data_IF_834736075376
#
_entry.id   IF_834736075376
#
_cell.length_a   1.000
_cell.length_b   1.000
_cell.length_c   1.000
_cell.angle_alpha   90.00
_cell.angle_beta   90.00
_cell.angle_gamma   90.00
#
_symmetry.space_group_name_H-M   'P 1'
#
loop_
_entity.id
_entity.type
_entity.pdbx_description
1 polymer ?
#
# COMPACT_ATOMS: atom_id res chain seq x y z
N UNK A 1 7.77 35.70 -16.17
CA UNK A 1 7.59 37.24 -17.01
C UNK A 1 6.49 38.16 -16.14
N UNK A 2 4.90 37.67 -16.21
CA UNK A 2 4.22 38.10 -15.29
C UNK A 2 4.31 39.26 -14.58
N UNK A 3 4.68 38.60 -13.50
CA UNK A 3 4.80 38.68 -12.39
C UNK A 3 6.01 40.21 -12.03
N UNK A 4 7.21 40.29 -12.81
CA UNK A 4 7.72 41.52 -13.68
C UNK A 4 7.09 42.81 -14.17
N UNK A 5 5.84 41.97 -15.06
CA UNK A 5 5.60 43.36 -15.49
C UNK A 5 4.35 43.76 -14.98
N UNK A 6 4.14 43.16 -13.62
CA UNK A 6 2.62 43.66 -12.73
C UNK A 6 3.90 44.16 -11.51
N UNK A 7 4.70 43.92 -11.00
CA UNK A 7 5.84 44.66 -10.09
C UNK A 7 5.92 46.87 -11.04
N UNK A 8 6.22 45.82 -11.56
CA UNK A 8 6.54 47.68 -12.85
C UNK A 8 5.73 48.35 -13.18
N UNK A 9 4.30 48.16 -13.30
CA UNK A 9 3.20 48.62 -13.37
C UNK A 9 2.62 49.08 -11.93
N UNK A 10 2.46 48.35 -10.50
CA UNK A 10 2.48 48.91 -9.33
C UNK A 10 3.21 49.92 -9.32
N UNK A 11 4.22 50.13 -9.65
CA UNK A 11 5.77 51.53 -9.23
C UNK A 11 5.70 52.25 -9.72
N UNK A 12 5.16 52.04 -11.32
CA UNK A 12 4.70 53.48 -11.82
C UNK A 12 3.33 54.11 -11.11
N UNK A 13 2.46 53.16 -11.20
CA UNK A 13 1.02 54.03 -10.83
C UNK A 13 1.53 54.21 -8.96
N UNK A 14 2.29 53.66 -8.48
CA UNK A 14 2.31 54.25 -7.42
C UNK A 14 3.68 56.04 -7.19
N UNK A 15 4.54 55.72 -8.13
CA UNK A 15 5.38 57.19 -8.44
C UNK A 15 4.45 58.10 -9.16
N UNK A 16 3.74 58.28 -10.10
CA UNK A 16 2.21 58.69 -10.26
C UNK A 16 1.14 59.29 -9.64
N UNK A 17 0.74 58.33 -8.52
CA UNK A 17 0.00 58.57 -7.76
C UNK A 17 0.58 59.91 -6.49
N UNK A 18 2.01 59.47 -6.23
CA UNK A 18 2.72 60.20 -5.57
C UNK A 18 3.25 61.93 -6.03
N UNK A 19 2.72 61.43 -7.72
CA UNK A 19 3.41 63.32 -8.14
C UNK A 19 1.78 64.07 -8.33
N UNK A 20 1.36 63.38 -8.43
CA UNK A 20 -0.40 64.00 -8.03
C UNK A 20 -0.54 64.58 -6.67
N UNK A 21 -0.52 63.87 -5.83
CA UNK A 21 -0.48 64.60 -4.54
C UNK A 21 0.31 65.67 -4.06
N UNK A 22 1.83 65.56 -4.47
CA UNK A 22 2.27 66.82 -4.65
C UNK A 22 2.13 68.12 -5.45
N UNK A 23 1.27 67.61 -6.60
CA UNK A 23 0.61 68.58 -7.31
C UNK A 23 -0.68 69.33 -6.58
N UNK A 24 -1.59 68.76 -5.90
CA UNK A 24 -2.67 68.58 -5.34
C UNK A 24 -1.71 69.75 -4.37
N UNK A 25 -0.81 69.12 -3.21
CA UNK A 25 -0.38 70.07 -2.15
C UNK A 25 0.14 71.31 -2.46
N UNK A 26 0.53 71.57 -4.02
CA UNK A 26 1.25 72.71 -4.36
C UNK A 26 -0.13 73.70 -4.92
N UNK A 27 -0.88 72.97 -5.42
CA UNK A 27 -2.20 73.82 -5.59
C UNK A 27 -2.56 74.49 -4.77
N UNK A 28 -3.44 73.68 -3.65
CA UNK A 28 -3.84 73.73 -2.15
C UNK A 28 -2.96 74.81 -1.49
N UNK A 29 -1.58 75.18 -1.59
CA UNK A 29 -1.25 76.12 -1.25
C UNK A 29 -1.20 77.34 -1.68
N UNK A 30 -1.09 77.17 -2.91
CA UNK A 30 -1.46 78.59 -4.09
C UNK A 30 -2.44 79.14 -3.57
N UNK A 31 -3.52 78.64 -3.96
CA UNK A 31 -5.17 79.14 -3.43
C UNK A 31 -4.82 79.07 -1.76
N UNK A 32 -4.66 78.70 -0.82
CA UNK A 32 -4.92 79.30 0.10
C UNK A 32 -3.79 80.57 0.73
N UNK A 33 -2.47 80.77 -0.13
CA UNK A 33 -1.96 81.94 0.03
C UNK A 33 -2.57 83.22 -1.12
N UNK A 34 -3.09 82.90 -2.08
CA UNK A 34 -4.24 83.88 -3.17
C UNK A 34 -5.55 83.85 -2.02
N UNK A 35 -5.84 83.29 -1.21
CA UNK A 35 -7.04 83.41 -0.60
C UNK A 35 -7.21 84.55 1.03
N UNK A 36 -5.67 84.13 1.49
CA UNK A 36 -5.26 85.20 2.15
C UNK A 36 -5.07 86.39 2.14
N UNK A 37 -4.21 86.41 0.62
CA UNK A 37 -3.51 87.90 -0.04
C UNK A 37 -5.24 88.60 -0.26
N UNK A 38 -6.27 88.06 -0.66
CA UNK A 38 -7.26 88.47 -0.99
C UNK A 38 -7.95 88.93 0.25
N UNK A 39 -8.00 87.84 1.23
CA UNK A 39 -8.90 88.36 2.49
C UNK A 39 -8.28 89.41 3.37
N UNK A 40 -7.30 90.28 3.24
CA UNK A 40 -6.56 90.99 4.14
C UNK A 40 -6.31 92.06 3.10
N UNK A 41 -6.60 91.91 1.63
CA UNK A 41 -7.13 93.22 1.29
C UNK A 41 -8.39 93.74 0.92
N UNK A 42 -9.21 92.06 1.36
CA UNK A 42 -10.57 92.76 0.94
C UNK A 42 -11.88 93.59 1.64
N UNK A 43 -10.94 94.32 2.64
CA UNK A 43 -12.34 94.82 3.63
C UNK A 43 -12.32 96.30 3.32
N UNK A 44 -11.66 96.99 2.93
CA UNK A 44 -11.80 98.66 2.33
C UNK A 44 -11.39 98.93 1.14
N UNK A 45 -11.01 98.04 -0.28
CA UNK A 45 -10.12 98.67 -0.70
C UNK A 45 -11.21 99.19 -2.13
N UNK A 46 -12.72 98.75 -2.05
CA UNK A 46 -13.43 99.04 -3.32
C UNK A 46 -14.38 99.89 -2.73
N UNK A 47 -14.85 99.75 -1.62
CA UNK A 47 -15.70 101.37 -1.25
C UNK A 47 -15.18 102.49 -1.08
N UNK A 48 -14.05 102.14 -0.75
CA UNK A 48 -13.12 103.91 -0.25
C UNK A 48 -12.53 103.92 -1.70
N UNK A 49 -12.45 103.58 -3.13
CA UNK A 49 -11.61 104.07 -4.39
C UNK A 49 -13.35 104.46 -4.78
N UNK A 50 -13.85 104.12 -4.88
CA UNK A 50 -15.41 104.71 -5.09
C UNK A 50 -15.70 106.34 -4.34
N UNK A 51 -15.47 106.22 -3.00
CA UNK A 51 -16.25 107.43 -2.47
C UNK A 51 -14.62 108.35 -2.42
N UNK A 52 -13.71 107.93 -3.48
CA UNK A 52 -12.35 108.79 -3.15
C UNK A 52 -12.19 109.83 -4.48
N UNK A 53 -12.84 109.64 -5.83
CA UNK A 53 -13.15 110.31 -6.76
C UNK A 53 -12.41 110.66 -7.58
N UNK A 54 -11.06 109.98 -7.11
CA UNK A 54 -9.84 109.87 -8.06
C UNK A 54 -9.71 108.94 -9.68
N UNK A 55 -9.81 109.64 -10.55
CA UNK A 55 -9.64 109.11 -12.24
C UNK A 55 -10.10 108.03 -12.50
N UNK A 56 -11.14 108.09 -13.10
CA UNK A 56 -11.97 106.78 -14.25
C UNK A 56 -11.06 105.92 -14.41
N UNK A 57 -9.90 106.03 -14.93
CA UNK A 57 -8.83 105.32 -15.91
C UNK A 57 -8.46 104.16 -14.97
N UNK A 58 -8.23 104.63 -13.68
CA UNK A 58 -7.49 104.07 -12.48
C UNK A 58 -8.34 103.09 -12.03
N UNK A 59 -9.96 103.46 -11.55
CA UNK A 59 -10.45 102.25 -11.73
C UNK A 59 -10.96 101.44 -12.37
N UNK A 60 -10.61 101.48 -13.89
CA UNK A 60 -11.18 100.89 -14.66
C UNK A 60 -9.83 99.65 -14.62
N UNK A 61 -8.71 100.16 -14.74
CA UNK A 61 -7.57 99.73 -14.53
C UNK A 61 -7.90 98.50 -13.72
N UNK A 62 -8.04 98.74 -12.06
CA UNK A 62 -8.40 97.84 -11.15
C UNK A 62 -9.32 96.76 -11.13
N UNK A 63 -10.63 97.09 -11.68
CA UNK A 63 -11.47 96.37 -11.91
C UNK A 63 -11.50 95.24 -13.08
N UNK A 64 -10.06 95.64 -14.12
CA UNK A 64 -9.75 94.67 -15.02
C UNK A 64 -8.69 93.13 -14.31
N UNK A 65 -7.93 94.37 -13.49
CA UNK A 65 -7.16 93.37 -12.75
C UNK A 65 -8.06 92.12 -11.53
N UNK A 66 -8.58 92.80 -11.31
CA UNK A 66 -9.36 91.74 -10.36
C UNK A 66 -10.34 91.02 -11.05
N UNK A 67 -10.46 91.64 -12.11
CA UNK A 67 -11.28 90.62 -12.94
C UNK A 67 -10.64 89.07 -13.62
N UNK A 68 -9.35 89.68 -13.84
CA UNK A 68 -8.49 88.73 -14.02
C UNK A 68 -8.11 87.91 -13.10
N UNK A 69 -7.92 88.21 -11.95
CA UNK A 69 -7.14 87.82 -10.75
C UNK A 69 -8.54 86.50 -10.02
N UNK A 70 -9.81 86.98 -10.63
CA UNK A 70 -11.04 85.89 -10.10
C UNK A 70 -11.05 85.18 -11.16
N UNK A 71 -10.79 85.12 -12.26
CA UNK A 71 -10.89 84.24 -13.58
C UNK A 71 -9.41 83.43 -12.93
N UNK A 72 -8.67 83.63 -12.82
CA UNK A 72 -6.96 82.82 -12.61
C UNK A 72 -7.63 81.91 -11.55
N UNK A 73 -7.90 82.47 -10.39
CA UNK A 73 -8.79 81.57 -9.03
C UNK A 73 -9.71 80.91 -9.51
N UNK A 74 -10.60 80.42 -10.57
CA UNK A 74 -11.94 79.71 -10.99
C UNK A 74 -11.23 78.52 -12.15
N UNK A 75 -9.80 79.05 -12.41
CA UNK A 75 -9.49 77.96 -12.82
C UNK A 75 -8.21 77.45 -12.61
N UNK A 76 -8.11 77.61 -10.88
CA UNK A 76 -6.93 76.99 -10.23
C UNK A 76 -7.91 76.20 -9.28
N UNK A 77 -9.29 76.30 -9.22
CA UNK A 77 -10.05 75.87 -8.27
C UNK A 77 -10.33 75.11 -9.15
N UNK A 78 -10.92 74.92 -10.57
CA UNK A 78 -11.20 73.73 -11.68
C UNK A 78 -10.01 72.69 -11.69
N UNK A 79 -8.51 73.15 -11.52
CA UNK A 79 -8.13 72.42 -11.93
C UNK A 79 -7.72 71.54 -10.57
N UNK A 80 -7.40 72.36 -9.54
CA UNK A 80 -7.58 71.09 -8.33
C UNK A 80 -8.69 70.03 -8.14
N UNK A 81 -10.03 70.81 -8.57
CA UNK A 81 -11.14 70.08 -8.67
C UNK A 81 -10.88 68.89 -9.26
N UNK A 82 -10.45 68.62 -10.71
CA UNK A 82 -9.74 67.49 -11.26
C UNK A 82 -8.80 66.95 -10.87
N UNK A 83 -7.77 67.63 -10.32
CA UNK A 83 -6.35 66.84 -9.81
C UNK A 83 -7.05 65.50 -8.09
N UNK A 84 -7.92 66.38 -7.28
CA UNK A 84 -8.71 65.62 -6.61
C UNK A 84 -9.51 64.34 -6.92
N UNK A 85 -10.51 64.91 -8.30
CA UNK A 85 -10.71 63.75 -8.49
C UNK A 85 -9.68 62.37 -8.87
N UNK A 86 -8.86 62.90 -9.83
CA UNK A 86 -7.68 61.92 -10.75
C UNK A 86 -7.29 61.16 -9.34
N UNK A 87 -6.84 61.36 -8.15
CA UNK A 87 -6.23 61.25 -7.06
C UNK A 87 -7.47 60.25 -6.50
N UNK A 88 -8.37 60.52 -6.24
CA UNK A 88 -9.44 59.32 -5.48
C UNK A 88 -9.32 58.28 -6.62
N UNK A 89 -9.30 58.24 -7.96
CA UNK A 89 -9.51 57.53 -8.56
C UNK A 89 -8.53 56.42 -8.65
N UNK A 90 -7.18 57.26 -8.59
CA UNK A 90 -6.40 56.19 -8.93
C UNK A 90 -6.02 55.40 -7.41
N UNK A 91 -6.00 56.20 -6.08
CA UNK A 91 -6.42 55.48 -5.45
C UNK A 91 -7.44 54.48 -4.65
N UNK A 92 -8.72 54.22 -5.80
CA UNK A 92 -9.52 53.58 -5.50
C UNK A 92 -9.06 52.03 -6.19
N UNK A 93 -8.12 52.63 -7.25
CA UNK A 93 -7.58 51.28 -8.60
C UNK A 93 -6.46 50.76 -7.66
N UNK A 94 -5.76 51.02 -6.75
CA UNK A 94 -4.82 50.77 -6.09
C UNK A 94 -5.18 50.41 -5.16
N UNK A 95 -6.39 50.34 -4.00
CA UNK A 95 -6.86 49.56 -3.00
C UNK A 95 -7.70 47.95 -4.03
N UNK A 96 -8.21 48.47 -5.40
CA UNK A 96 -8.45 47.02 -5.62
C UNK A 96 -7.45 46.45 -5.76
N UNK A 97 -6.26 46.66 -6.44
CA UNK A 97 -5.29 45.90 -6.54
C UNK A 97 -4.52 45.17 -5.82
N UNK A 98 -4.23 45.65 -4.41
CA UNK A 98 -4.06 45.68 -3.43
C UNK A 98 -4.63 44.28 -3.11
N UNK A 99 -6.23 44.13 -2.97
CA UNK A 99 -7.21 43.55 -2.18
C UNK A 99 -6.90 41.99 -3.45
N UNK A 100 -6.86 42.65 -4.53
CA UNK A 100 -6.33 41.18 -5.36
C UNK A 100 -5.40 40.37 -5.03
N UNK A 101 -4.11 41.01 -4.60
CA UNK A 101 -3.04 40.60 -4.86
C UNK A 101 -3.18 39.78 -3.47
N UNK A 102 -3.36 40.34 -2.25
CA UNK A 102 -3.53 39.62 -0.88
C UNK A 102 -4.08 38.17 -1.19
N UNK A 103 -5.76 38.20 -2.34
CA UNK A 103 -6.19 37.31 -2.24
C UNK A 103 -5.80 36.27 -2.85
N UNK A 104 -5.05 36.82 -4.20
CA UNK A 104 -4.02 35.78 -4.44
C UNK A 104 -2.93 35.33 -4.00
N UNK A 105 -2.09 35.74 -3.03
CA UNK A 105 -1.26 35.55 -1.94
C UNK A 105 -1.62 34.19 -1.38
N UNK A 106 -3.14 34.64 -0.76
CA UNK A 106 -3.83 33.75 0.35
C UNK A 106 -3.97 32.42 -0.45
N UNK A 107 -4.50 32.38 -1.50
CA UNK A 107 -5.14 31.18 -2.81
C UNK A 107 -3.04 30.59 -2.84
N UNK A 108 -2.45 31.27 -3.28
CA UNK A 108 -1.12 30.77 -3.15
C UNK A 108 -0.41 29.87 -2.18
N UNK A 109 -0.56 30.51 -1.08
CA UNK A 109 -0.02 29.70 0.13
C UNK A 109 -0.99 28.47 0.23
N UNK A 110 -2.13 28.39 0.40
CA UNK A 110 -3.14 27.29 0.57
C UNK A 110 -2.84 26.14 -0.08
N UNK A 111 -2.51 26.25 -1.84
CA UNK A 111 -2.10 25.78 -2.39
C UNK A 111 -1.35 24.63 -2.23
N UNK A 112 0.04 25.39 -1.89
CA UNK A 112 1.43 25.44 -1.51
C UNK A 112 1.31 24.65 -0.11
N UNK A 113 0.40 24.52 0.66
CA UNK A 113 0.26 23.90 1.90
C UNK A 113 -0.04 22.49 1.53
N UNK A 114 -1.32 22.34 0.97
CA UNK A 114 -2.12 21.30 0.06
C UNK A 114 -0.72 20.20 -0.48
N UNK A 115 0.00 20.84 -1.12
CA UNK A 115 0.61 20.10 -2.13
C UNK A 115 2.16 19.97 -1.30
N UNK A 116 2.53 20.47 -0.30
CA UNK A 116 2.94 19.90 0.63
C UNK A 116 2.86 18.76 1.35
N UNK A 117 1.50 18.89 2.16
CA UNK A 117 0.51 17.41 2.54
C UNK A 117 0.64 16.47 1.67
N UNK A 118 0.63 16.70 0.16
CA UNK A 118 0.27 15.61 -0.35
C UNK A 118 1.31 14.92 -1.32
N UNK A 119 2.47 15.71 -1.14
CA UNK A 119 3.48 15.03 -1.63
C UNK A 119 4.30 14.48 -0.01
N UNK A 120 3.88 14.73 1.19
CA UNK A 120 4.31 13.97 2.57
C UNK A 120 3.30 12.75 2.78
N UNK A 121 2.02 12.87 2.21
CA UNK A 121 1.47 11.59 2.49
C UNK A 121 1.95 10.43 1.05
N UNK A 122 2.44 10.68 0.37
CA UNK A 122 2.82 10.18 -0.73
C UNK A 122 4.45 9.19 0.07
N UNK A 123 5.19 10.26 0.20
CA UNK A 123 6.13 9.54 1.04
C UNK A 123 6.04 8.98 2.19
N UNK A 124 4.79 8.83 2.76
CA UNK A 124 4.38 7.78 3.81
C UNK A 124 3.88 6.53 2.88
N UNK A 125 3.24 6.70 2.05
CA UNK A 125 2.54 5.30 1.25
C UNK A 125 3.61 4.74 0.72
N UNK A 126 4.46 5.69 -0.09
CA UNK A 126 5.68 4.70 -0.91
C UNK A 126 7.05 4.07 0.66
N UNK A 127 7.20 4.72 1.50
CA UNK A 127 7.82 3.50 2.75
C UNK A 127 7.33 2.57 3.20
N UNK A 128 6.02 2.34 3.07
CA UNK A 128 5.07 1.76 3.74
C UNK A 128 5.00 0.40 2.96
N UNK A 129 4.78 0.99 1.33
CA UNK A 129 4.72 -0.25 0.64
C UNK A 129 6.04 -1.09 0.14
N UNK A 130 7.48 -0.02 0.70
CA UNK A 130 8.76 -0.47 0.19
C UNK A 130 8.73 -1.78 1.44
N UNK A 131 8.59 -1.01 2.53
CA UNK A 131 8.58 -2.06 3.90
C UNK A 131 7.62 -3.53 3.45
N UNK A 132 6.24 -3.52 3.23
CA UNK A 132 5.74 -4.08 2.66
C UNK A 132 6.00 -5.33 1.85
N UNK A 133 6.79 -4.75 0.69
CA UNK A 133 7.78 -5.49 -0.48
C UNK A 133 8.72 -6.26 0.01
N UNK A 134 9.83 -5.20 0.94
CA UNK A 134 11.01 -6.36 1.64
C UNK A 134 10.61 -7.53 2.68
N UNK A 135 9.34 -7.30 3.46
CA UNK A 135 8.25 -8.36 4.45
C UNK A 135 8.32 -9.44 3.44
N UNK A 136 6.93 -9.34 2.26
CA UNK A 136 6.92 -10.21 1.60
C UNK A 136 8.03 -11.51 0.71
N UNK A 137 9.17 -10.12 0.45
CA UNK A 137 10.10 -11.27 -0.15
C UNK A 137 11.16 -11.78 0.94
N UNK A 138 10.97 -11.43 2.54
CA UNK A 138 11.68 -12.64 3.03
C UNK A 138 10.56 -13.66 3.28
N UNK A 139 9.69 -13.33 3.63
CA UNK A 139 8.28 -14.28 3.74
C UNK A 139 8.68 -15.71 2.85
N UNK A 140 8.80 -14.81 1.45
CA UNK A 140 8.71 -15.77 -0.09
C UNK A 140 10.33 -16.89 0.14
N UNK A 141 11.28 -15.95 0.70
CA UNK A 141 12.74 -17.02 0.85
C UNK A 141 12.57 -17.59 1.81
N UNK A 142 11.50 -17.77 3.29
CA UNK A 142 12.08 -18.57 3.98
C UNK A 142 10.84 -19.84 3.37
N UNK A 143 9.50 -19.28 2.54
CA UNK A 143 8.88 -20.57 2.02
C UNK A 143 9.77 -21.77 1.26
N UNK A 144 10.29 -20.83 0.43
CA UNK A 144 10.98 -21.59 -0.44
C UNK A 144 12.51 -22.82 0.34
N UNK A 145 13.14 -21.71 1.35
CA UNK A 145 14.05 -22.79 2.09
C UNK A 145 13.28 -23.72 2.92
N UNK A 146 11.65 -23.97 3.39
CA UNK A 146 11.64 -25.00 4.05
C UNK A 146 10.86 -26.05 3.23
N UNK A 147 10.48 -25.28 2.15
CA UNK A 147 10.72 -26.58 0.44
C UNK A 147 11.20 -27.35 0.49
N UNK A 148 12.67 -26.80 0.26
CA UNK A 148 13.92 -26.99 0.14
C UNK A 148 14.35 -28.18 1.13
N UNK A 149 14.12 -27.86 2.62
CA UNK A 149 14.35 -28.61 3.53
C UNK A 149 13.60 -29.97 3.57
N UNK A 150 12.67 -29.98 3.52
CA UNK A 150 11.40 -30.73 3.23
C UNK A 150 11.80 -31.87 2.56
N UNK A 151 12.45 -31.74 1.28
CA UNK A 151 12.60 -31.97 0.15
C UNK A 151 13.68 -33.08 0.08
N UNK A 152 14.51 -32.14 0.86
CA UNK A 152 16.70 -32.75 1.46
C UNK A 152 15.83 -33.70 2.40
N UNK A 153 15.47 -33.28 3.77
CA UNK A 153 14.60 -34.34 4.61
C UNK A 153 14.41 -35.82 3.87
N UNK A 154 13.35 -35.99 3.07
CA UNK A 154 12.47 -37.13 2.36
C UNK A 154 13.64 -38.01 1.54
N UNK A 155 14.49 -36.70 0.87
CA UNK A 155 15.59 -37.76 0.46
C UNK A 155 16.37 -38.83 0.69
N UNK A 156 16.85 -37.92 1.89
CA UNK A 156 17.97 -38.42 3.14
C UNK A 156 17.09 -39.85 3.51
N UNK A 157 16.18 -39.65 4.15
CA UNK A 157 15.14 -40.65 4.44
C UNK A 157 14.82 -41.98 3.75
N UNK A 158 14.50 -41.85 2.21
CA UNK A 158 14.69 -42.80 0.75
C UNK A 158 15.61 -43.45 0.99
N UNK A 159 16.92 -42.61 0.84
CA UNK A 159 18.54 -43.18 0.22
C UNK A 159 18.52 -44.09 1.53
N UNK A 160 18.49 -43.58 2.86
CA UNK A 160 18.67 -44.16 3.94
C UNK A 160 17.77 -45.93 4.35
N UNK A 161 16.39 -45.48 3.85
CA UNK A 161 15.70 -46.62 3.54
C UNK A 161 15.95 -47.62 2.28
N UNK A 162 16.30 -47.23 1.49
CA UNK A 162 16.15 -47.63 0.26
C UNK A 162 16.61 -49.55 0.14
N UNK A 163 17.70 -49.54 0.81
CA UNK A 163 18.20 -51.14 0.83
C UNK A 163 17.14 -51.75 1.51
N UNK A 164 16.67 -51.84 2.39
CA UNK A 164 15.47 -52.41 3.20
C UNK A 164 14.31 -52.20 2.04
N UNK A 165 13.58 -51.37 1.70
CA UNK A 165 12.64 -51.48 0.58
C UNK A 165 13.14 -52.18 -0.71
N UNK A 166 14.28 -52.47 -1.41
CA UNK A 166 14.30 -53.22 -2.04
C UNK A 166 13.90 -54.88 -1.35
N UNK A 167 14.26 -55.12 -0.62
CA UNK A 167 14.76 -56.35 0.46
C UNK A 167 13.09 -56.74 0.28
N UNK A 168 12.22 -55.77 1.03
CA UNK A 168 10.95 -56.20 0.88
C UNK A 168 10.81 -56.42 -0.20
N UNK A 169 10.87 -55.13 -1.21
CA UNK A 169 9.82 -55.76 -2.10
C UNK A 169 10.43 -57.20 -3.58
N UNK A 170 11.42 -57.85 -3.03
CA UNK A 170 12.00 -58.68 -3.86
C UNK A 170 11.08 -59.64 -3.02
N UNK A 171 11.39 -60.14 -1.77
CA UNK A 171 10.40 -60.66 -1.01
C UNK A 171 8.79 -60.87 -1.23
N UNK A 172 8.52 -59.69 -0.77
CA UNK A 172 7.03 -59.63 -1.80
C UNK A 172 6.82 -59.72 -3.04
N UNK A 173 7.54 -59.66 -4.30
CA UNK A 173 7.28 -60.21 -5.45
C UNK A 173 7.72 -61.70 -5.44
N UNK A 174 8.27 -62.36 -4.45
CA UNK A 174 8.19 -64.04 -4.32
C UNK A 174 7.18 -64.38 -3.92
N UNK A 175 6.44 -63.70 -2.76
CA UNK A 175 4.99 -64.51 -2.39
C UNK A 175 4.09 -64.37 -3.58
N UNK A 176 4.24 -63.32 -4.21
CA UNK A 176 3.44 -62.97 -5.62
C UNK A 176 3.46 -63.88 -6.90
N UNK A 177 4.66 -64.55 -7.04
CA UNK A 177 4.80 -65.21 -7.74
C UNK A 177 4.62 -66.69 -7.68
N UNK A 178 5.19 -67.10 -6.42
CA UNK A 178 4.49 -68.14 -5.75
C UNK A 178 2.78 -68.60 -6.01
N UNK A 179 2.01 -67.27 -5.36
CA UNK A 179 0.67 -67.21 -5.70
C UNK A 179 0.07 -67.23 -6.93
N UNK A 180 0.82 -66.91 -7.94
CA UNK A 180 0.58 -66.99 -9.25
C UNK A 180 0.71 -68.40 -10.08
N UNK A 181 2.12 -69.66 -9.39
CA UNK A 181 2.25 -70.65 -9.94
C UNK A 181 1.22 -71.23 -9.35
N UNK A 182 0.79 -71.06 -7.83
CA UNK A 182 -0.38 -71.91 -7.38
C UNK A 182 -1.47 -72.00 -8.18
N UNK A 183 -1.92 -70.28 -8.49
CA UNK A 183 -2.97 -70.27 -9.31
C UNK A 183 -3.12 -70.95 -10.38
N UNK A 184 -1.91 -71.22 -11.53
CA UNK A 184 -1.25 -72.00 -12.57
C UNK A 184 -1.63 -73.12 -12.62
N UNK A 185 -0.97 -73.91 -11.29
CA UNK A 185 -1.41 -74.88 -11.14
C UNK A 185 -2.46 -75.56 -10.78
N UNK A 186 -3.57 -75.05 -10.62
CA UNK A 186 -5.17 -75.25 -9.80
C UNK A 186 -5.10 -75.43 -8.54
N UNK A 187 -3.90 -75.02 -7.40
CA UNK A 187 -3.87 -75.10 -6.31
C UNK A 187 -3.84 -73.87 -5.41
N UNK A 188 -4.46 -74.02 -4.60
CA UNK A 188 -4.82 -72.18 -3.50
C UNK A 188 -3.32 -71.83 -2.95
N UNK A 189 -2.72 -70.99 -2.89
CA UNK A 189 -1.93 -70.69 -1.84
C UNK A 189 -2.58 -69.33 -1.56
N UNK A 190 -2.27 -69.46 0.24
CA UNK A 190 -2.90 -68.97 0.90
C UNK A 190 -1.65 -67.90 2.35
N UNK A 191 -1.53 -66.84 1.57
CA UNK A 191 -0.68 -65.86 2.31
C UNK A 191 -0.35 -66.20 3.51
N UNK A 192 0.42 -66.09 4.34
CA UNK A 192 0.39 -65.59 5.61
C UNK A 192 0.21 -64.33 6.01
N UNK A 193 -0.18 -63.88 7.11
CA UNK A 193 -0.78 -62.85 7.75
C UNK A 193 0.68 -61.72 7.51
N UNK A 194 1.94 -62.11 7.75
CA UNK A 194 3.44 -61.56 7.37
C UNK A 194 2.98 -61.47 6.23
N UNK A 195 2.73 -62.24 5.27
CA UNK A 195 3.29 -61.99 3.85
C UNK A 195 1.83 -61.59 3.40
N UNK A 196 1.30 -61.30 3.84
CA UNK A 196 -0.14 -59.92 3.59
C UNK A 196 0.01 -59.02 3.68
N UNK A 197 0.72 -58.47 5.13
CA UNK A 197 1.08 -57.46 5.73
C UNK A 197 2.04 -56.73 4.73
N UNK A 198 3.13 -57.59 4.49
CA UNK A 198 4.59 -57.28 3.15
C UNK A 198 4.15 -56.51 1.95
N UNK A 199 2.64 -57.76 1.29
CA UNK A 199 2.26 -57.03 0.09
C UNK A 199 2.10 -55.78 -0.14
N UNK A 200 0.91 -55.54 1.41
CA UNK A 200 0.23 -54.35 1.11
C UNK A 200 1.02 -53.24 1.41
N UNK A 201 2.24 -53.27 2.70
CA UNK A 201 2.86 -51.81 2.60
C UNK A 201 3.60 -51.66 1.25
N UNK A 202 4.10 -52.52 0.14
CA UNK A 202 4.75 -52.37 -0.74
C UNK A 202 4.35 -51.90 -2.11
N UNK A 203 2.85 -52.30 -2.03
CA UNK A 203 2.12 -52.64 -3.21
C UNK A 203 1.80 -51.21 -4.04
N UNK A 204 2.11 -49.79 -2.80
CA UNK A 204 2.09 -48.62 -3.28
C UNK A 204 0.37 -48.32 -3.36
N UNK A 205 0.29 -47.06 -3.10
CA UNK A 205 -1.35 -46.50 -2.97
C UNK A 205 -2.72 -46.81 -4.04
N UNK A 206 -1.97 -47.56 -5.04
CA UNK A 206 -2.44 -47.95 -6.57
C UNK A 206 -2.92 -46.36 -7.48
N UNK A 207 -4.14 -46.36 -7.83
CA UNK A 207 -5.16 -45.88 -8.40
C UNK A 207 -5.90 -44.92 -7.78
N UNK A 208 -6.02 -43.21 -8.22
CA UNK A 208 -6.70 -42.44 -6.67
C UNK A 208 -8.65 -42.97 -7.15
N UNK A 209 -8.82 -43.62 -6.22
CA UNK A 209 -10.37 -44.29 -6.09
C UNK A 209 -11.28 -43.97 -4.65
N UNK A 210 -10.53 -43.36 -3.66
CA UNK A 210 -11.20 -42.88 -2.45
C UNK A 210 -11.11 -43.89 -2.02
N UNK A 211 -10.27 -44.54 -1.74
CA UNK A 211 -9.71 -46.39 -1.00
C UNK A 211 -8.90 -46.03 0.60
N UNK A 212 -8.50 -44.78 0.58
CA UNK A 212 -7.49 -44.69 1.28
C UNK A 212 -8.40 -43.95 2.97
N UNK A 213 -7.72 -43.87 3.94
CA UNK A 213 -8.21 -43.69 5.13
C UNK A 213 -8.17 -41.83 4.81
N UNK A 214 -9.07 -41.42 5.17
CA UNK A 214 -9.05 -40.02 5.86
C UNK A 214 -7.62 -39.82 6.96
N UNK A 215 -6.54 -39.16 7.04
CA UNK A 215 -5.74 -39.19 8.21
C UNK A 215 -6.03 -38.19 9.29
N UNK A 216 -7.56 -37.10 9.02
CA UNK A 216 -8.03 -36.71 10.33
C UNK A 216 -9.57 -36.35 9.62
N UNK A 217 -10.56 -35.99 10.03
CA UNK A 217 -12.12 -35.32 10.18
C UNK A 217 -12.08 -33.98 10.48
N UNK A 218 -12.46 -33.12 9.37
CA UNK A 218 -12.44 -31.79 9.64
C UNK A 218 -12.81 -30.90 8.25
N UNK A 219 -12.80 -29.78 8.36
CA UNK A 219 -12.73 -28.85 7.64
C UNK A 219 -11.66 -29.07 6.46
N UNK A 220 -11.75 -28.59 5.29
CA UNK A 220 -10.30 -28.35 4.43
C UNK A 220 -10.32 -26.83 4.82
N UNK A 221 -8.77 -26.66 4.93
CA UNK A 221 -8.61 -25.13 5.39
C UNK A 221 -7.81 -24.49 3.83
N UNK A 222 -6.79 -25.59 3.44
CA UNK A 222 -6.43 -24.71 2.08
C UNK A 222 -6.10 -26.28 1.52
N UNK A 223 -6.48 -26.02 -0.14
CA UNK A 223 -6.23 -27.09 -1.03
C UNK A 223 -4.87 -27.16 -1.54
N UNK A 224 -4.53 -28.56 -2.00
CA UNK A 224 -4.05 -28.83 -2.95
C UNK A 224 -3.93 -28.02 -4.29
N UNK A 225 -2.78 -27.37 -4.64
CA UNK A 225 -2.89 -26.33 -6.15
C UNK A 225 -3.33 -25.06 -5.69
N UNK A 226 -3.84 -23.97 -4.22
CA UNK A 226 -4.13 -23.14 -3.87
C UNK A 226 -2.94 -22.66 -3.53
N UNK A 227 -3.50 -20.64 -4.26
CA UNK A 227 -1.97 -20.44 -3.89
C UNK A 227 -1.79 -19.96 -2.47
N UNK A 228 -0.66 -20.01 -2.08
CA UNK A 228 -0.20 -19.91 -1.27
C UNK A 228 0.38 -18.34 -0.41
N UNK A 229 1.47 -17.85 -1.56
CA UNK A 229 2.33 -16.70 -1.45
C UNK A 229 2.95 -16.59 -3.00
N UNK A 230 2.60 -15.29 -3.78
CA UNK A 230 2.98 -14.81 -4.76
C UNK A 230 2.92 -16.26 -6.09
N UNK A 231 3.91 -16.98 -6.49
CA UNK A 231 3.81 -17.76 -7.49
C UNK A 231 3.70 -19.32 -6.56
N UNK A 232 3.48 -19.11 -5.73
CA UNK A 232 3.85 -20.26 -4.34
C UNK A 232 2.46 -21.22 -4.54
N UNK A 233 2.28 -22.25 -4.62
CA UNK A 233 0.85 -23.04 -4.57
C UNK A 233 1.25 -24.26 -3.17
N UNK A 234 0.49 -24.50 -2.46
CA UNK A 234 0.05 -25.64 -1.58
C UNK A 234 0.47 -26.53 -2.23
N UNK A 235 1.04 -27.44 -1.86
CA UNK A 235 1.54 -28.78 -2.27
C UNK A 235 1.06 -29.92 -1.77
N UNK A 236 0.13 -29.73 -0.51
CA UNK A 236 -0.71 -30.49 0.16
C UNK A 236 -2.03 -30.17 0.27
N UNK A 237 -2.71 -30.75 1.04
CA UNK A 237 -3.92 -30.08 2.19
C UNK A 237 -3.85 -29.99 3.46
N UNK A 238 -3.99 -28.46 3.93
CA UNK A 238 -4.30 -28.57 5.49
C UNK A 238 -5.78 -28.87 5.72
N UNK A 239 -6.00 -29.60 6.66
CA UNK A 239 -7.41 -30.25 7.68
C UNK A 239 -7.24 -29.32 9.05
N UNK A 240 -8.18 -28.88 9.06
CA UNK A 240 -8.69 -28.29 10.48
C UNK A 240 -8.77 -29.10 11.53
N UNK A 241 -8.59 -29.24 12.73
CA UNK A 241 -9.26 -30.18 13.57
C UNK A 241 -8.20 -29.70 15.00
N UNK A 242 -9.34 -30.48 16.11
CA UNK A 242 -8.58 -29.84 17.18
C UNK A 242 -7.03 -30.24 17.58
N UNK A 243 -6.50 -29.45 18.29
CA UNK A 243 -5.60 -30.15 19.33
C UNK A 243 -5.35 -31.41 19.74
N UNK A 244 -4.05 -32.42 20.17
CA UNK A 244 -4.84 -33.52 20.12
C UNK A 244 -5.12 -34.89 19.53
N UNK A 245 -6.09 -34.31 18.80
CA UNK A 245 -6.74 -35.06 17.45
C UNK A 245 -6.00 -36.61 17.09
N UNK A 246 -6.29 -37.65 17.45
CA UNK A 246 -5.38 -38.73 16.44
C UNK A 246 -5.37 -38.49 14.71
N UNK A 247 -4.02 -38.34 14.59
CA UNK A 247 -3.84 -38.56 12.76
C UNK A 247 -3.83 -39.86 12.65
N UNK A 248 -4.13 -40.45 11.64
CA UNK A 248 -3.96 -41.83 11.14
C UNK A 248 -3.38 -42.06 9.74
N UNK A 249 -2.46 -42.99 9.77
CA UNK A 249 -2.04 -43.76 8.69
C UNK A 249 -3.49 -43.86 7.40
N UNK A 250 -3.20 -43.04 5.91
CA UNK A 250 -4.04 -43.28 5.04
C UNK A 250 -4.21 -44.59 4.65
N UNK A 251 -2.43 -45.33 4.79
CA UNK A 251 -3.02 -47.11 4.18
C UNK A 251 -1.53 -47.45 4.69
N UNK A 252 -1.51 -48.84 4.52
CA UNK A 252 -0.38 -49.80 5.36
C UNK A 252 1.06 -48.94 4.48
N UNK A 253 1.89 -48.92 5.74
CA UNK A 253 3.12 -48.42 5.15
C UNK A 253 4.02 -48.47 6.54
N UNK A 254 5.63 -47.99 5.79
CA UNK A 254 6.41 -47.85 7.12
C UNK A 254 6.74 -46.62 7.14
N UNK A 255 6.99 -46.16 8.07
CA UNK A 255 7.49 -44.55 8.90
C UNK A 255 9.25 -44.60 8.45
N UNK A 256 9.07 -43.33 7.75
CA UNK A 256 11.08 -43.22 6.90
C UNK A 256 11.31 -41.95 7.48
N UNK A 257 10.18 -41.37 8.26
CA UNK A 257 10.44 -39.66 8.94
C UNK A 257 9.44 -40.14 9.98
N UNK A 258 10.66 -39.43 10.93
CA UNK A 258 9.77 -38.67 12.20
C UNK A 258 10.25 -37.76 12.96
N UNK A 259 10.34 -36.50 12.60
CA UNK A 259 11.55 -35.56 13.16
C UNK A 259 10.73 -33.83 12.70
N UNK A 260 11.12 -32.97 13.37
CA UNK A 260 10.99 -31.37 13.37
C UNK A 260 11.67 -30.97 12.32
N UNK A 261 10.68 -30.42 11.17
CA UNK A 261 11.18 -29.73 10.50
C UNK A 261 10.76 -27.91 10.06
N UNK A 262 11.49 -26.99 9.97
CA UNK A 262 11.02 -25.57 10.09
C UNK A 262 10.17 -25.42 8.92
N UNK A 263 8.90 -25.11 9.20
CA UNK A 263 7.40 -24.23 8.58
C UNK A 263 6.79 -25.68 8.53
N UNK A 264 7.27 -26.81 8.87
CA UNK A 264 6.29 -27.85 8.66
C UNK A 264 5.91 -28.35 9.76
N UNK A 265 6.86 -28.25 11.54
CA UNK A 265 6.69 -28.50 12.33
C UNK A 265 6.84 -30.30 12.39
N UNK A 266 6.69 -30.56 13.39
CA UNK A 266 6.90 -32.20 13.77
C UNK A 266 6.37 -33.12 12.44
N UNK A 267 6.86 -33.82 11.82
CA UNK A 267 6.51 -34.18 10.15
C UNK A 267 6.63 -35.80 10.39
N UNK A 268 5.59 -36.40 9.84
CA UNK A 268 6.04 -38.13 10.36
C UNK A 268 5.66 -38.30 8.44
N UNK A 269 6.60 -38.90 7.93
CA UNK A 269 6.30 -39.78 6.65
C UNK A 269 6.04 -41.14 6.65
N UNK A 270 5.47 -41.85 5.88
CA UNK A 270 5.41 -43.23 5.66
C UNK A 270 5.25 -43.71 4.25
N UNK A 271 6.36 -44.25 4.25
CA UNK A 271 6.38 -45.07 2.64
C UNK A 271 5.35 -46.05 2.21
N UNK A 272 4.51 -46.09 1.32
CA UNK A 272 3.58 -47.34 0.84
C UNK A 272 4.09 -48.31 -0.44
N UNK A 273 5.12 -47.98 -0.38
CA UNK A 273 5.89 -48.65 -1.49
C UNK A 273 5.56 -48.36 -2.93
N UNK A 274 6.65 -48.67 -3.98
CA UNK A 274 6.70 -47.57 -5.19
C UNK A 274 6.63 -46.53 -5.19
N UNK A 275 7.18 -46.11 -4.67
CA UNK A 275 7.56 -44.66 -4.84
C UNK A 275 6.48 -43.46 -4.36
N UNK A 276 5.67 -44.53 -3.56
CA UNK A 276 4.31 -43.52 -3.43
C UNK A 276 4.31 -43.45 -1.63
N UNK A 277 4.08 -41.82 -1.00
CA UNK A 277 4.63 -41.61 0.28
C UNK A 277 3.45 -40.93 0.73
N UNK A 278 2.99 -40.65 2.05
CA UNK A 278 1.75 -39.74 2.95
C UNK A 278 2.86 -38.88 4.18
N UNK A 279 2.88 -37.82 4.08
CA UNK A 279 3.50 -36.70 4.94
C UNK A 279 2.27 -36.13 5.64
N UNK A 280 2.12 -35.63 7.10
CA UNK A 280 1.56 -35.85 7.98
C UNK A 280 2.79 -34.61 9.02
N UNK A 281 2.41 -33.40 8.71
CA UNK A 281 3.04 -32.23 9.34
C UNK A 281 2.19 -31.43 10.38
N UNK A 282 2.63 -30.39 11.05
CA UNK A 282 1.75 -29.36 11.96
C UNK A 282 1.71 -30.41 13.34
N UNK A 283 2.13 -31.46 13.72
CA UNK A 283 1.69 -32.47 14.64
C UNK A 283 2.56 -31.93 15.98
N UNK A 284 1.57 -32.15 16.91
CA UNK A 284 2.12 -31.87 18.41
C UNK A 284 3.00 -33.15 18.78
N UNK A 285 2.55 -34.42 18.33
CA UNK A 285 3.74 -35.31 18.62
C UNK A 285 3.15 -36.49 18.20
N UNK A 286 4.46 -37.33 17.52
CA UNK A 286 4.49 -38.80 16.52
C UNK A 286 4.23 -39.71 17.84
N UNK A 287 3.53 -40.80 17.49
CA UNK A 287 3.19 -41.99 18.15
C UNK A 287 4.31 -43.40 17.57
N UNK A 288 4.83 -42.62 16.99
CA UNK A 288 5.47 -43.54 16.11
C UNK A 288 6.65 -43.43 15.42
N UNK A 289 7.92 -44.51 15.45
CA UNK A 289 9.64 -43.88 15.11
C UNK A 289 9.63 -44.50 14.13
N UNK A 290 10.84 -44.04 13.09
CA UNK A 290 11.50 -44.23 11.86
C UNK A 290 11.84 -45.88 12.51
N UNK A 291 11.24 -46.34 11.00
CA UNK A 291 11.31 -47.81 10.65
C UNK A 291 9.89 -48.61 11.25
N UNK A 292 9.03 -48.29 12.05
CA UNK A 292 7.71 -48.80 12.58
C UNK A 292 7.00 -49.21 11.36
N UNK A 293 6.48 -50.16 11.39
CA UNK A 293 5.47 -50.90 10.30
C UNK A 293 3.73 -49.88 11.08
N UNK A 294 3.30 -49.03 9.85
CA UNK A 294 1.64 -48.99 10.00
C UNK A 294 0.86 -49.39 9.31
N UNK A 295 -0.37 -49.53 9.67
CA UNK A 295 -1.57 -49.88 9.28
C UNK A 295 -2.28 -49.10 8.99
N UNK A 296 -3.15 -48.87 7.75
CA UNK A 296 -4.28 -48.16 7.42
C UNK A 296 -5.40 -48.07 8.46
N UNK A 297 -5.64 -46.73 9.04
CA UNK A 297 -6.11 -46.13 9.85
C UNK A 297 -5.87 -46.23 11.10
N UNK A 298 -4.31 -46.52 11.69
CA UNK A 298 -3.74 -46.82 12.56
C UNK A 298 -3.20 -45.49 13.12
N UNK A 299 -3.69 -44.91 14.47
CA UNK A 299 -2.98 -43.07 15.08
C UNK A 299 -1.43 -43.52 14.93
N UNK A 300 -0.75 -42.16 14.15
CA UNK A 300 0.23 -42.53 14.03
C UNK A 300 1.49 -40.87 14.55
N UNK A 301 0.42 -40.34 14.69
CA UNK A 301 0.52 -38.84 15.15
C UNK A 301 -0.64 -37.88 16.20
N UNK A 302 -0.41 -37.03 16.95
CA UNK A 302 -1.58 -35.74 17.17
C UNK A 302 -1.34 -35.02 16.65
N UNK A 303 -2.42 -34.33 16.35
CA UNK A 303 -2.62 -32.84 15.50
C UNK A 303 -2.32 -31.87 16.71
N UNK A 304 -1.55 -30.92 16.12
CA UNK A 304 -0.65 -29.98 16.78
C UNK A 304 -0.80 -28.87 15.96
N UNK A 305 -0.53 -27.30 16.13
CA UNK A 305 -0.22 -26.16 16.13
C UNK A 305 1.57 -25.86 15.32
N UNK A 306 2.30 -26.99 15.42
CA UNK A 306 3.94 -27.00 15.34
C UNK A 306 4.00 -26.46 13.60
N UNK A 307 3.39 -25.43 13.05
CA UNK A 307 3.95 -25.10 12.08
C UNK A 307 4.19 -23.74 11.73
N UNK A 308 3.38 -23.25 12.86
CA UNK A 308 3.60 -21.76 12.84
C UNK A 308 2.41 -20.99 12.41
N UNK A 309 1.22 -21.80 12.02
CA UNK A 309 -0.09 -21.55 11.30
C UNK A 309 -0.71 -20.74 12.93
N UNK A 310 -0.80 -20.74 13.75
CA UNK A 310 -1.12 -20.28 14.57
C UNK A 310 -2.78 -20.78 15.13
N UNK A 311 -3.39 -21.50 14.55
CA UNK A 311 -4.18 -22.87 14.87
C UNK A 311 -4.31 -24.12 14.72
N UNK A 312 -5.13 -25.23 15.06
CA UNK A 312 -4.04 -26.19 15.33
C UNK A 312 -5.01 -26.93 13.91
N UNK A 313 -4.55 -27.82 13.36
CA UNK A 313 -4.45 -28.68 11.63
C UNK A 313 -3.17 -29.33 11.44
N UNK A 314 -3.90 -30.04 10.70
CA UNK A 314 -2.63 -31.12 9.86
C UNK A 314 -2.46 -30.99 8.44
N UNK A 315 -1.19 -30.61 8.12
CA UNK A 315 -0.59 -30.62 7.00
C UNK A 315 -0.52 -31.86 6.40
N UNK A 316 -1.41 -32.44 5.27
CA UNK A 316 -1.65 -33.65 4.53
C UNK A 316 -0.55 -33.78 3.06
N UNK A 317 0.18 -34.39 2.37
CA UNK A 317 0.35 -34.41 1.16
C UNK A 317 0.43 -36.23 0.76
N UNK A 318 0.37 -36.12 0.23
CA UNK A 318 0.45 -37.33 -1.34
C UNK A 318 1.68 -36.96 -1.98
N UNK A 319 2.96 -38.16 -2.11
CA UNK A 319 3.98 -38.00 -2.98
C UNK A 319 4.09 -39.62 -3.79
N UNK A 320 4.28 -39.42 -5.15
CA UNK A 320 4.61 -40.76 -6.08
C UNK A 320 5.80 -40.14 -6.65
N UNK A 321 6.62 -40.53 -6.94
CA UNK A 321 7.85 -41.01 -7.20
C UNK A 321 8.78 -39.37 -6.83
N UNK A 322 8.70 -38.99 -5.54
CA UNK A 322 9.25 -37.81 -5.44
C UNK A 322 8.32 -36.62 -6.05
N UNK A 323 7.39 -36.71 -6.60
CA UNK A 323 6.46 -35.64 -6.98
C UNK A 323 4.72 -35.42 -5.81
N UNK A 324 4.93 -34.32 -5.66
CA UNK A 324 3.64 -34.02 -4.83
C UNK A 324 2.02 -34.04 -5.84
N UNK A 325 1.02 -35.07 -5.38
CA UNK A 325 -0.01 -35.05 -5.84
C UNK A 325 -0.86 -34.36 -5.07
N UNK A 326 -2.30 -34.26 -5.86
CA UNK A 326 -3.53 -34.20 -5.29
C UNK A 326 -3.93 -35.25 -4.02
N UNK A 327 -4.30 -34.84 -3.22
CA UNK A 327 -4.36 -35.96 -2.55
C UNK A 327 -5.68 -36.39 -1.93
N UNK A 328 -6.69 -35.50 -2.63
CA UNK A 328 -8.25 -35.34 -2.53
C UNK A 328 -8.89 -36.53 -3.29
N UNK A 329 -8.22 -37.18 -4.46
CA UNK A 329 -8.99 -38.27 -5.32
C UNK A 329 -8.60 -39.95 -4.56
N UNK A 330 -7.72 -39.47 -3.80
CA UNK A 330 -6.83 -40.78 -2.66
C UNK A 330 -8.41 -41.40 -1.75
N UNK A 331 -8.90 -40.08 -1.28
CA UNK A 331 -9.00 -39.69 0.40
C UNK A 331 -10.94 -40.51 0.25
N UNK A 332 -11.44 -41.52 1.15
CA UNK A 332 -12.79 -41.94 0.90
C UNK A 332 -13.85 -40.95 0.94
N UNK A 333 -15.29 -40.65 0.62
CA UNK A 333 -15.85 -40.19 1.22
C UNK A 333 -16.44 -40.45 2.73
#
# INVERSE_FOLDING_TARGET
YEIRLSLVGSEMCIRDSAKLEQQKAAQERSLAAQLDAAFRQGEHTGIQLILSGEESQRGQRLQAYFGYLNQARQETIAQLKQTREEVAMQRAELEEKQSEQQTLLYEQRAQQAKLTQALNERKKTLAGLESSIQQGQQQLSELRANESRLRNSIARAEAAAKARAEREAREAQAVRDRQKEATRKGTTYKPTESEKSLMSRTGGLGAPRGQAFWPVRGPTLHRYGEQLQGELRWKGMVIGASEGTEVKAIADGRVILADWLQGYGLVVVVEHGKGDMSLYGYNQSALVSVGSQVRAGQPIALVGSSGGQGRPSLYFEIRRQGQAVNPQPWLGR
#
